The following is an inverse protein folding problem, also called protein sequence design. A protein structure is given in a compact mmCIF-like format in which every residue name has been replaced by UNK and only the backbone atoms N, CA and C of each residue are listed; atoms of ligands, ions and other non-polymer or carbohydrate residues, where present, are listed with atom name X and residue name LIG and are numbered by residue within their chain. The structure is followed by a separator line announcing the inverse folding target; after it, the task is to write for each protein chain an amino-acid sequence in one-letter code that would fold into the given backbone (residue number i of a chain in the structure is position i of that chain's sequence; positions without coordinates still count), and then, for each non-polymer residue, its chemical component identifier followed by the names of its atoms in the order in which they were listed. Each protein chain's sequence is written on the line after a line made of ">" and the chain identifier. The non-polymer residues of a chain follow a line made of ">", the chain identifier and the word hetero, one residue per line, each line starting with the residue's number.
data_IF_099350006812
#
_entry.id   IF_099350006812
#
_cell.length_a   1.000
_cell.length_b   1.000
_cell.length_c   1.000
_cell.angle_alpha   90.00
_cell.angle_beta   90.00
_cell.angle_gamma   90.00
#
_symmetry.space_group_name_H-M   'P 1'
#
loop_
_entity.id
_entity.type
_entity.pdbx_description
1 polymer ?
#
# COMPACT_ATOMS: atom_id res chain seq x y z
N UNK A 1 30.09 -11.42 11.52
CA UNK A 1 29.68 -10.61 10.03
C UNK A 1 28.52 -9.94 10.39
N UNK A 2 28.15 -8.76 9.75
CA UNK A 2 26.78 -8.27 10.23
C UNK A 2 25.47 -8.78 8.20
N UNK A 3 24.50 -8.64 8.58
CA UNK A 3 23.67 -9.29 7.27
C UNK A 3 23.84 -7.50 6.58
N UNK A 4 23.82 -6.74 7.48
CA UNK A 4 24.11 -5.22 6.83
C UNK A 4 22.94 -4.46 5.86
N UNK A 5 21.68 -4.23 6.63
CA UNK A 5 20.26 -4.40 5.56
C UNK A 5 20.50 -2.52 5.66
N UNK A 6 20.12 -2.16 4.45
CA UNK A 6 20.21 -1.20 3.85
C UNK A 6 18.58 -0.46 3.90
N UNK A 7 18.07 -1.34 3.56
CA UNK A 7 16.29 -0.98 4.25
C UNK A 7 14.97 -1.77 3.32
N UNK A 8 13.97 -1.29 2.80
CA UNK A 8 12.97 -2.20 2.34
C UNK A 8 12.94 -2.06 0.85
N UNK A 9 13.55 -3.31 0.08
CA UNK A 9 13.54 -3.03 -1.10
C UNK A 9 11.52 -3.29 -1.69
N UNK A 10 11.03 -4.07 -1.33
CA UNK A 10 9.71 -4.31 -1.46
C UNK A 10 8.86 -4.96 -0.47
N UNK A 11 7.63 -4.57 -0.66
CA UNK A 11 6.38 -5.34 0.35
C UNK A 11 5.82 -6.60 -0.86
N UNK A 12 5.18 -7.84 -0.35
CA UNK A 12 4.42 -8.54 -1.12
C UNK A 12 2.93 -8.35 -0.55
N UNK A 13 1.71 -8.46 -1.30
CA UNK A 13 0.28 -8.37 -0.86
C UNK A 13 -0.29 -9.45 -1.73
N UNK A 14 -0.65 -10.61 -1.15
CA UNK A 14 -1.67 -10.91 -1.78
C UNK A 14 -2.94 -10.52 -2.28
N UNK A 15 -3.34 -10.76 -3.54
CA UNK A 15 -4.81 -10.15 -3.51
C UNK A 15 -5.25 -11.10 -4.57
N UNK A 16 -6.84 -11.00 -4.58
CA UNK A 16 -7.99 -12.40 -5.32
C UNK A 16 -8.41 -11.81 -6.60
N UNK A 17 -7.86 -10.67 -7.34
CA UNK A 17 -7.74 -10.04 -8.69
C UNK A 17 -7.11 -9.39 -8.91
N UNK A 18 -6.48 -9.32 -9.66
CA UNK A 18 -5.06 -8.59 -9.87
C UNK A 18 -4.95 -7.62 -10.86
N UNK A 19 -6.31 -7.51 -11.96
CA UNK A 19 -6.41 -6.30 -12.69
C UNK A 19 -7.46 -6.01 -11.60
N UNK A 20 -8.27 -6.12 -10.94
CA UNK A 20 -9.21 -5.00 -9.71
C UNK A 20 -8.11 -3.91 -8.98
N UNK A 21 -7.17 -5.06 -8.18
CA UNK A 21 -6.11 -4.77 -7.46
C UNK A 21 -4.92 -3.80 -8.30
N UNK A 22 -4.49 -3.82 -9.09
CA UNK A 22 -4.02 -3.08 -9.83
C UNK A 22 -4.26 -1.74 -10.42
N UNK A 23 -5.55 -1.77 -10.72
CA UNK A 23 -6.43 -0.42 -11.06
C UNK A 23 -6.65 0.45 -9.67
N UNK A 24 -6.53 -0.01 -8.55
CA UNK A 24 -6.90 0.27 -7.05
C UNK A 24 -5.53 0.79 -6.85
N UNK A 25 -4.51 0.55 -6.88
CA UNK A 25 -3.57 0.72 -6.50
C UNK A 25 -2.89 1.62 -7.53
N UNK A 26 -3.17 1.44 -8.76
CA UNK A 26 -3.05 2.93 -9.27
C UNK A 26 -3.63 4.20 -9.96
N UNK A 27 -4.96 3.69 -9.79
CA UNK A 27 -5.99 4.88 -10.30
C UNK A 27 -6.36 5.36 -8.62
N UNK A 28 -6.44 4.57 -7.67
CA UNK A 28 -6.77 5.50 -6.15
C UNK A 28 -5.81 6.02 -5.35
N UNK A 29 -4.81 5.23 -5.21
CA UNK A 29 -3.36 5.25 -4.94
C UNK A 29 -1.68 5.85 -5.50
N UNK A 30 -2.25 5.81 -6.85
CA UNK A 30 -1.11 6.66 -7.13
C UNK A 30 -0.11 5.99 -7.39
N UNK A 31 0.20 5.00 -7.19
CA UNK A 31 1.60 3.71 -7.57
C UNK A 31 1.56 3.42 -9.36
N UNK A 32 2.90 3.28 -9.45
CA UNK A 32 3.28 3.19 -10.73
C UNK A 32 2.99 1.76 -11.31
N UNK A 33 2.97 1.62 -12.76
CA UNK A 33 3.18 -0.21 -12.50
C UNK A 33 4.48 -0.40 -13.63
N UNK A 34 5.35 -1.31 -12.65
CA UNK A 34 6.54 -1.64 -13.67
C UNK A 34 6.11 -2.71 -14.91
N UNK A 35 7.71 -2.59 -15.41
CA UNK A 35 7.31 -3.20 -16.85
C UNK A 35 8.34 -4.81 -16.87
N UNK A 36 9.29 -4.87 -15.57
CA UNK A 36 9.76 -5.94 -15.45
C UNK A 36 9.36 -7.05 -14.67
N UNK A 37 8.89 -7.34 -14.33
CA UNK A 37 7.99 -8.26 -13.48
C UNK A 37 8.15 -9.61 -14.27
N UNK A 38 9.11 -10.52 -14.07
CA UNK A 38 8.86 -12.02 -14.71
C UNK A 38 7.92 -12.45 -14.88
N UNK A 39 7.66 -13.29 -16.09
CA UNK A 39 6.70 -14.49 -16.01
C UNK A 39 6.15 -15.33 -15.06
N UNK A 40 5.45 -15.63 -13.95
CA UNK A 40 5.28 -15.73 -12.81
C UNK A 40 4.14 -17.23 -13.60
N UNK A 41 3.69 -18.25 -12.73
CA UNK A 41 2.82 -19.25 -13.01
C UNK A 41 1.31 -18.86 -11.95
N UNK A 42 1.31 -17.40 -11.43
CA UNK A 42 0.26 -16.74 -10.68
C UNK A 42 0.50 -15.50 -11.21
N UNK A 43 -0.99 -14.71 -11.55
CA UNK A 43 -1.40 -12.97 -11.87
C UNK A 43 -0.40 -12.76 -10.81
N UNK A 44 -0.56 -10.94 -11.12
CA UNK A 44 0.02 -10.33 -9.97
C UNK A 44 0.62 -9.15 -10.97
N UNK A 45 0.99 -8.14 -10.38
CA UNK A 45 1.90 -6.74 -10.77
C UNK A 45 2.91 -6.62 -9.81
N UNK A 46 3.78 -5.91 -10.23
CA UNK A 46 4.95 -5.46 -9.45
C UNK A 46 4.90 -3.82 -9.92
N UNK A 47 4.85 -2.96 -8.88
CA UNK A 47 4.29 -1.28 -8.80
C UNK A 47 5.33 -0.96 -7.73
N UNK A 48 5.82 0.70 -8.35
CA UNK A 48 6.15 1.76 -7.71
C UNK A 48 5.80 2.61 -6.86
N UNK A 49 6.41 2.68 -5.40
CA UNK A 49 5.67 3.73 -4.38
C UNK A 49 7.07 4.26 -4.14
N UNK A 50 7.39 5.64 -4.55
CA UNK A 50 9.10 6.05 -4.60
C UNK A 50 9.80 5.34 -4.53
N UNK A 51 10.60 5.04 -3.82
CA UNK A 51 12.50 4.19 -3.98
C UNK A 51 11.78 3.26 -3.74
N UNK A 52 10.50 2.19 -3.25
CA UNK A 52 9.96 1.01 -2.41
C UNK A 52 9.30 0.09 -3.66
N UNK A 53 8.93 -0.76 -3.52
CA UNK A 53 7.86 -1.45 -4.49
C UNK A 53 6.80 -2.24 -3.81
N UNK A 54 5.69 -2.23 -4.51
CA UNK A 54 4.80 -3.40 -3.76
C UNK A 54 4.65 -4.54 -5.03
N UNK A 55 5.01 -5.50 -4.48
CA UNK A 55 4.25 -6.57 -5.51
C UNK A 55 3.20 -7.27 -5.06
N UNK A 56 2.00 -7.03 -6.17
CA UNK A 56 0.77 -7.96 -5.79
C UNK A 56 0.89 -9.59 -6.44
N UNK A 57 0.33 -10.34 -5.43
CA UNK A 57 0.37 -11.83 -6.10
C UNK A 57 -1.04 -12.37 -6.05
N UNK A 58 -1.32 -12.89 -7.00
CA UNK A 58 -3.19 -13.21 -6.96
C UNK A 58 -2.83 -15.32 -6.88
N UNK A 59 -2.86 -14.72 -5.16
CA UNK A 59 -2.80 -16.28 -4.59
C UNK A 59 -3.92 -15.71 -3.32
N UNK A 60 -3.99 -16.94 -2.66
CA UNK A 60 -4.76 -16.90 -1.24
C UNK A 60 -5.24 -15.62 -0.59
N UNK A 61 -5.79 -14.80 -0.08
CA UNK A 61 -5.42 -14.14 1.03
C UNK A 61 -5.48 -14.30 2.05
N UNK A 62 -4.86 -13.79 3.17
CA UNK A 62 -4.86 -14.16 4.51
C UNK A 62 -6.17 -12.98 5.24
N UNK A 63 -7.08 -13.75 6.11
CA UNK A 63 -7.94 -12.55 6.74
C UNK A 63 -6.93 -11.30 7.64
N UNK A 64 -7.78 -10.27 7.66
CA UNK A 64 -7.22 -9.12 8.24
C UNK A 64 -7.10 -9.52 10.02
N UNK A 65 -6.22 -9.80 10.13
CA UNK A 65 -5.81 -9.66 11.89
C UNK A 65 -4.81 -8.98 12.20
N UNK A 66 -4.86 -7.74 11.75
CA UNK A 66 -3.79 -6.42 11.99
C UNK A 66 -2.71 -6.08 11.20
N UNK A 67 -1.96 -7.22 10.42
CA UNK A 67 -0.97 -7.08 9.09
C UNK A 67 -0.96 -5.74 8.51
N UNK A 68 -0.55 -5.11 7.94
CA UNK A 68 -0.23 -4.21 7.38
C UNK A 68 1.11 -3.41 6.66
N UNK A 69 1.11 -2.66 5.76
CA UNK A 69 2.22 -1.92 5.38
C UNK A 69 1.54 -0.43 5.56
N UNK A 70 2.76 0.75 5.43
CA UNK A 70 2.26 1.62 6.21
C UNK A 70 2.68 2.66 4.60
N UNK A 71 1.96 3.31 4.19
CA UNK A 71 2.51 4.06 3.03
C UNK A 71 2.53 5.78 3.63
N UNK A 72 3.98 6.65 3.58
CA UNK A 72 3.96 7.67 4.16
C UNK A 72 3.77 8.46 2.72
N UNK A 73 2.78 9.70 3.65
CA UNK A 73 1.99 11.32 2.81
C UNK A 73 2.79 12.28 3.46
N UNK A 74 2.97 13.33 2.25
CA UNK A 74 3.00 14.67 2.89
C UNK A 74 1.99 15.42 3.93
N UNK A 75 1.00 15.09 3.30
CA UNK A 75 -0.17 15.79 3.93
C UNK A 75 -1.76 14.43 4.24
N UNK A 76 -1.50 14.33 5.36
CA UNK A 76 -2.58 13.25 5.71
C UNK A 76 -4.10 13.69 5.24
N UNK A 77 -4.50 15.27 5.65
CA UNK A 77 -5.68 15.25 5.80
C UNK A 77 -6.45 15.59 4.43
N UNK A 78 -5.44 15.97 3.29
CA UNK A 78 -5.81 15.99 2.13
C UNK A 78 -5.83 14.75 1.05
N UNK A 79 -4.72 13.41 1.79
CA UNK A 79 -5.37 12.16 1.02
C UNK A 79 -6.43 11.63 1.76
N UNK A 80 -6.64 11.66 2.96
CA UNK A 80 -8.23 11.32 3.40
C UNK A 80 -9.36 12.02 2.66
N UNK A 81 -9.52 13.04 2.21
CA UNK A 81 -10.35 13.81 1.23
C UNK A 81 -10.13 13.17 0.31
N UNK A 82 -9.45 13.51 -0.58
CA UNK A 82 -9.43 12.68 -1.73
C UNK A 82 -9.66 11.36 -1.89
N UNK A 83 -9.23 10.40 -0.75
CA UNK A 83 -9.68 8.99 -0.88
C UNK A 83 -11.24 9.05 -0.71
N UNK A 84 -11.87 9.79 0.28
CA UNK A 84 -13.33 9.62 0.25
C UNK A 84 -14.21 10.39 -0.68
N UNK A 85 -13.27 11.22 -1.47
CA UNK A 85 -14.14 12.03 -2.92
C UNK A 85 -14.26 10.40 -3.98
N UNK A 86 -13.11 9.40 -3.88
CA UNK A 86 -13.60 8.53 -4.49
C UNK A 86 -14.24 7.23 -4.12
N UNK A 87 -14.93 7.45 -3.22
CA UNK A 87 -15.62 6.54 -2.87
C UNK A 87 -14.91 5.79 -1.69
N UNK A 88 -13.56 5.98 -1.30
CA UNK A 88 -13.19 5.26 -0.58
C UNK A 88 -13.51 4.84 0.85
N UNK A 89 -13.35 3.76 1.85
CA UNK A 89 -13.62 4.32 3.42
C UNK A 89 -12.90 4.17 4.05
N UNK A 90 -12.20 5.07 4.77
CA UNK A 90 -11.02 5.32 4.96
C UNK A 90 -11.35 5.68 6.30
N UNK A 91 -10.06 5.95 7.44
CA UNK A 91 -10.44 6.07 9.27
C UNK A 91 -10.10 7.89 9.22
N UNK A 92 -10.90 8.73 10.21
CA UNK A 92 -10.11 9.69 10.17
C UNK A 92 -9.12 9.53 10.56
N UNK A 93 -7.55 10.29 10.31
CA UNK A 93 -6.50 11.00 11.12
C UNK A 93 -6.26 11.11 12.34
N UNK A 94 -5.79 10.11 13.10
CA UNK A 94 -5.63 9.89 14.55
C UNK A 94 -3.93 9.87 14.71
N UNK A 95 -3.46 10.79 16.00
CA UNK A 95 -2.03 10.53 16.66
C UNK A 95 -1.74 9.26 16.68
N UNK A 96 -0.38 9.39 16.41
CA UNK A 96 0.62 7.97 16.59
C UNK A 96 1.75 8.46 16.54
N UNK A 97 2.54 8.05 18.07
CA UNK A 97 4.30 8.29 18.03
C UNK A 97 4.26 9.65 18.37
N UNK A 98 5.07 10.36 17.03
CA UNK A 98 4.88 11.66 17.04
C UNK A 98 4.29 12.30 15.40
N UNK A 99 3.60 11.07 14.76
CA UNK A 99 3.08 11.56 13.55
C UNK A 99 1.26 11.28 13.96
N UNK A 100 0.82 11.06 12.49
CA UNK A 100 -0.24 10.33 12.54
C UNK A 100 -0.81 9.47 11.31
N UNK A 101 -1.97 8.72 11.38
CA UNK A 101 -2.54 8.10 10.56
C UNK A 101 -3.67 7.73 10.27
N UNK A 102 -3.97 6.82 9.32
CA UNK A 102 -5.12 6.78 8.66
C UNK A 102 -5.55 4.88 7.95
N UNK A 103 -6.23 4.21 7.96
CA UNK A 103 -6.19 3.74 7.69
C UNK A 103 -7.69 3.12 6.59
N UNK A 104 -6.99 2.33 5.39
CA UNK A 104 -7.64 1.96 4.71
C UNK A 104 -7.77 0.10 3.81
N UNK A 105 -8.68 0.17 3.49
CA UNK A 105 -8.60 -1.26 2.82
C UNK A 105 -8.64 -1.55 1.30
N UNK A 106 -7.92 -2.50 0.86
CA UNK A 106 -7.54 -2.44 -0.78
C UNK A 106 -8.95 -3.53 -0.94
N UNK A 107 -9.25 -3.35 -2.93
CA UNK A 107 -10.32 -4.31 -2.86
C UNK A 107 -10.20 -6.25 -2.59
N UNK A 108 -9.15 -6.44 -1.86
CA UNK A 108 -9.06 -7.74 -1.38
C UNK A 108 -9.02 -7.94 0.13
N UNK A 109 -9.26 -6.51 0.86
CA UNK A 109 -9.50 -6.74 2.36
C UNK A 109 -8.51 -6.80 2.52
N UNK A 110 -6.84 -5.83 2.76
CA UNK A 110 -5.81 -5.85 2.47
C UNK A 110 -5.95 -4.41 3.50
N UNK A 111 -5.72 -4.59 4.73
CA UNK A 111 -5.31 -3.62 5.06
C UNK A 111 -4.09 -2.15 4.82
N UNK A 112 -4.35 -1.25 4.94
CA UNK A 112 -3.42 -0.04 4.68
C UNK A 112 -3.48 0.98 5.40
N UNK A 113 -2.06 1.17 5.82
CA UNK A 113 -2.03 2.42 6.48
C UNK A 113 -1.71 3.73 5.65
N UNK A 114 -2.06 4.90 6.31
CA UNK A 114 -1.70 6.13 5.42
C UNK A 114 -0.71 6.57 6.64
N UNK A 115 0.81 7.21 6.14
CA UNK A 115 1.24 7.61 7.79
C UNK A 115 1.76 9.09 7.11
N UNK A 116 1.76 9.76 7.80
CA UNK A 116 1.85 10.98 8.14
C UNK A 116 3.22 11.66 9.35
N UNK A 117 4.54 11.58 9.00
CA UNK A 117 5.35 11.76 10.51
C UNK A 117 5.55 12.74 10.60
N UNK A 118 5.93 13.60 11.61
CA UNK A 118 6.07 14.70 12.36
C UNK A 118 7.12 15.66 11.58
N UNK A 119 6.57 16.97 11.14
CA UNK A 119 7.56 17.53 10.34
C UNK A 119 8.94 17.66 11.31
N UNK A 120 10.03 17.88 10.45
CA UNK A 120 11.42 17.86 11.07
C UNK A 120 11.70 19.38 11.26
#
# INVERSE_FOLDING_TARGET
>A
MSVDPVGIHHVSINVDNADESVAFYTGVLGLTVRSDRPDFDFGGAWLDLGEQQVHLLEIDVPDDVGQHFAIQVADLDAAVAELRSKGVDVTAPSAVGTGRQSFLHDPSGNRIELHQPAAS
#
